data_IF_852740124687
#
_entry.id   IF_852740124687
#
_cell.length_a   1.000
_cell.length_b   1.000
_cell.length_c   1.000
_cell.angle_alpha   90.00
_cell.angle_beta   90.00
_cell.angle_gamma   90.00
#
_symmetry.space_group_name_H-M   'P 1'
#
loop_
_entity.id
_entity.type
_entity.pdbx_description
1 polymer ?
#
# COMPACT_ATOMS: atom_id res chain seq x y z
N UNK A 1 11.81 45.85 -6.70
CA UNK A 1 12.44 45.28 -7.65
C UNK A 1 12.43 43.67 -6.91
N UNK A 2 12.16 42.67 -6.95
CA UNK A 2 12.46 41.43 -6.99
C UNK A 2 11.36 40.92 -8.03
N UNK A 3 11.61 40.09 -8.80
CA UNK A 3 10.83 39.22 -9.57
C UNK A 3 10.62 37.39 -8.98
N UNK A 4 10.14 37.55 -8.58
CA UNK A 4 9.74 35.63 -8.23
C UNK A 4 9.37 35.15 -9.38
N UNK A 5 10.65 34.34 -10.14
CA UNK A 5 10.24 33.40 -11.20
C UNK A 5 9.27 31.99 -10.86
N UNK A 6 8.00 31.92 -11.17
CA UNK A 6 7.28 30.77 -11.11
C UNK A 6 7.57 29.52 -12.39
N UNK A 7 8.60 28.61 -11.76
CA UNK A 7 8.71 27.80 -13.38
C UNK A 7 7.55 26.81 -12.54
N UNK A 8 6.74 26.59 -13.64
CA UNK A 8 5.76 25.95 -14.23
C UNK A 8 6.85 24.34 -14.32
N UNK A 9 6.08 23.56 -13.51
CA UNK A 9 7.06 21.87 -13.76
C UNK A 9 5.60 20.79 -13.95
N UNK A 10 4.63 21.47 -14.93
CA UNK A 10 3.85 20.30 -15.91
C UNK A 10 4.13 20.16 -16.89
N UNK A 11 5.07 19.43 -17.23
CA UNK A 11 5.38 18.66 -18.71
C UNK A 11 6.20 17.34 -18.70
N UNK A 12 6.63 16.14 -18.19
CA UNK A 12 7.53 15.52 -18.26
C UNK A 12 6.78 14.16 -17.32
N UNK A 13 5.92 13.75 -17.41
CA UNK A 13 5.17 12.41 -16.66
C UNK A 13 4.37 11.99 -17.41
N UNK A 14 3.95 11.81 -18.66
CA UNK A 14 2.97 11.17 -19.14
C UNK A 14 3.00 10.39 -20.42
N UNK A 15 4.65 9.26 -20.31
CA UNK A 15 4.19 8.32 -21.35
C UNK A 15 5.63 7.32 -20.72
N UNK A 16 4.61 6.69 -19.80
CA UNK A 16 4.97 4.95 -19.17
C UNK A 16 4.07 4.47 -18.42
N UNK A 17 3.00 3.83 -19.55
CA UNK A 17 1.88 2.65 -18.81
C UNK A 17 2.65 1.52 -19.75
N UNK A 18 3.54 0.94 -19.21
CA UNK A 18 3.67 -0.34 -19.31
C UNK A 18 3.02 -1.44 -18.81
N UNK A 19 2.04 -1.58 -19.37
CA UNK A 19 1.23 -2.77 -19.19
C UNK A 19 1.98 -3.78 -18.79
N UNK A 20 1.79 -4.27 -17.19
CA UNK A 20 2.39 -5.08 -16.92
C UNK A 20 1.21 -6.26 -15.94
N UNK A 21 0.29 -6.63 -17.04
CA UNK A 21 -0.23 -7.44 -16.57
C UNK A 21 -0.53 -8.79 -17.93
N UNK A 22 -0.69 -9.46 -17.16
CA UNK A 22 0.02 -11.05 -17.72
C UNK A 22 1.10 -11.43 -18.45
N UNK A 23 1.87 -11.52 -17.53
CA UNK A 23 2.82 -13.08 -17.88
C UNK A 23 2.09 -14.09 -16.82
N UNK A 24 0.96 -14.78 -17.88
CA UNK A 24 0.47 -16.10 -17.53
C UNK A 24 1.60 -16.94 -18.74
N UNK A 25 2.63 -17.32 -17.65
CA UNK A 25 3.43 -18.65 -18.88
C UNK A 25 2.53 -19.85 -18.88
N UNK A 26 1.48 -19.84 -18.96
CA UNK A 26 0.25 -20.94 -19.72
C UNK A 26 1.18 -21.55 -20.70
N UNK A 27 2.37 -22.31 -20.51
CA UNK A 27 2.62 -22.80 -21.62
C UNK A 27 1.40 -24.00 -22.24
N UNK A 28 0.10 -23.25 -22.74
CA UNK A 28 -0.52 -24.42 -23.65
C UNK A 28 0.87 -24.99 -24.68
N UNK A 29 0.60 -26.39 -24.77
CA UNK A 29 1.03 -27.06 -25.84
C UNK A 29 -0.35 -26.78 -27.12
N UNK A 30 -0.11 -25.98 -28.04
CA UNK A 30 -1.29 -25.66 -28.90
C UNK A 30 -0.36 -27.11 -29.69
N UNK A 31 -1.38 -28.26 -29.85
CA UNK A 31 -1.12 -29.19 -30.41
C UNK A 31 -0.92 -28.60 -32.30
N UNK A 32 0.27 -28.98 -32.43
CA UNK A 32 0.90 -28.61 -33.85
C UNK A 32 0.65 -29.89 -34.81
N UNK A 33 -0.44 -30.35 -34.52
CA UNK A 33 -0.62 -31.14 -35.75
C UNK A 33 -1.89 -30.43 -36.03
N UNK A 34 -1.47 -29.85 -37.43
CA UNK A 34 -2.53 -29.73 -38.98
C UNK A 34 -2.87 -28.69 -39.58
N UNK A 35 -0.96 -28.53 -40.03
CA UNK A 35 -0.79 -27.24 -41.42
C UNK A 35 0.54 -28.16 -42.15
N UNK A 36 0.12 -29.33 -42.43
CA UNK A 36 0.89 -29.68 -43.64
C UNK A 36 1.04 -28.96 -44.71
N UNK A 37 1.55 -28.01 -45.42
CA UNK A 37 1.46 -27.09 -46.91
C UNK A 37 1.03 -28.49 -47.49
N UNK A 38 0.02 -28.04 -48.28
CA UNK A 38 -0.65 -29.21 -49.50
C UNK A 38 0.67 -29.07 -50.53
N UNK A 39 1.42 -30.18 -50.71
CA UNK A 39 2.62 -30.00 -52.11
C UNK A 39 1.49 -29.71 -53.35
N UNK A 40 1.52 -28.36 -53.71
CA UNK A 40 1.56 -28.39 -55.27
C UNK A 40 2.86 -28.71 -56.16
N UNK A 41 3.12 -29.47 -56.39
CA UNK A 41 4.34 -29.51 -57.64
C UNK A 41 3.68 -28.97 -59.22
N UNK A 42 4.54 -27.87 -59.18
CA UNK A 42 4.73 -27.25 -60.53
C UNK A 42 6.11 -27.15 -60.80
N UNK A 43 6.55 -27.96 -61.55
CA UNK A 43 7.59 -27.38 -62.19
C UNK A 43 7.47 -26.09 -62.99
N UNK A 44 8.36 -25.16 -61.99
CA UNK A 44 8.95 -24.04 -62.71
C UNK A 44 10.03 -23.72 -63.02
N UNK A 45 10.52 -24.09 -64.49
CA UNK A 45 11.67 -23.55 -65.11
C UNK A 45 12.64 -22.88 -64.11
N UNK A 46 13.69 -22.87 -63.23
CA UNK A 46 14.69 -22.26 -62.55
C UNK A 46 14.94 -21.34 -63.87
N UNK A 47 14.47 -20.03 -64.09
CA UNK A 47 15.58 -19.25 -64.97
C UNK A 47 16.77 -18.94 -63.60
N UNK A 48 17.59 -18.94 -64.69
CA UNK A 48 18.83 -18.13 -63.39
C UNK A 48 18.89 -17.06 -63.28
N UNK A 49 18.11 -17.18 -61.74
CA UNK A 49 18.10 -15.53 -60.78
C UNK A 49 19.78 -14.63 -61.35
N UNK A 50 19.69 -13.47 -61.90
CA UNK A 50 20.32 -12.84 -62.82
C UNK A 50 20.73 -12.16 -61.20
N UNK A 51 22.00 -12.11 -61.46
CA UNK A 51 22.74 -11.89 -59.91
C UNK A 51 22.92 -10.53 -59.64
N UNK A 52 22.00 -10.09 -59.20
CA UNK A 52 21.92 -8.60 -58.86
C UNK A 52 22.71 -7.97 -57.99
N UNK A 53 23.79 -7.09 -58.52
CA UNK A 53 24.47 -6.75 -57.56
C UNK A 53 24.16 -6.28 -56.20
N UNK A 54 24.21 -7.07 -55.25
CA UNK A 54 23.61 -6.92 -53.77
C UNK A 54 24.57 -5.48 -53.66
N UNK A 55 23.28 -4.67 -53.39
CA UNK A 55 23.30 -3.01 -52.89
C UNK A 55 23.97 -3.21 -51.25
N UNK A 56 25.24 -3.85 -50.86
CA UNK A 56 25.75 -4.17 -49.62
C UNK A 56 25.97 -3.09 -48.74
N UNK A 57 25.43 -1.95 -49.33
CA UNK A 57 25.87 -0.58 -48.56
C UNK A 57 24.05 -0.15 -48.02
N UNK A 58 23.23 -0.14 -48.29
CA UNK A 58 21.91 -0.12 -47.91
C UNK A 58 21.37 -1.03 -45.92
N UNK A 59 21.96 -2.44 -45.89
CA UNK A 59 22.38 -2.78 -44.81
C UNK A 59 22.76 -2.38 -43.47
N UNK A 60 24.17 -1.90 -44.07
CA UNK A 60 24.80 -1.42 -43.18
C UNK A 60 24.65 -0.46 -42.55
N UNK A 61 24.43 0.82 -43.27
CA UNK A 61 23.62 1.79 -42.84
C UNK A 61 22.35 1.62 -41.95
N UNK A 62 21.31 0.59 -42.22
CA UNK A 62 20.61 0.30 -41.60
C UNK A 62 20.90 0.14 -40.22
N UNK A 63 21.82 -0.94 -40.22
CA UNK A 63 22.18 -1.78 -38.86
C UNK A 63 23.11 -0.71 -37.55
N UNK A 64 23.77 0.40 -38.50
CA UNK A 64 24.25 1.64 -37.77
C UNK A 64 23.28 2.08 -37.17
N UNK A 65 22.30 2.46 -37.71
CA UNK A 65 21.50 2.93 -37.70
C UNK A 65 20.83 2.91 -36.27
N UNK A 66 20.43 1.51 -36.42
CA UNK A 66 19.67 0.60 -35.31
C UNK A 66 20.63 0.28 -33.84
N UNK A 67 21.89 0.07 -33.95
CA UNK A 67 23.25 0.44 -33.13
C UNK A 67 23.21 1.75 -32.47
N UNK A 68 22.78 2.58 -33.15
CA UNK A 68 22.84 3.96 -32.35
C UNK A 68 21.43 4.29 -31.90
N UNK A 69 20.45 4.07 -32.03
CA UNK A 69 19.24 3.93 -31.32
C UNK A 69 19.35 3.38 -30.73
N UNK A 70 19.38 1.83 -29.98
CA UNK A 70 19.62 1.10 -28.83
C UNK A 70 20.84 2.04 -28.26
N UNK A 71 22.37 2.42 -28.78
CA UNK A 71 22.89 2.95 -27.80
C UNK A 71 22.52 3.84 -26.74
N UNK A 72 21.73 5.14 -27.34
CA UNK A 72 21.24 6.10 -27.33
C UNK A 72 19.85 6.04 -26.26
N UNK A 73 19.35 5.37 -26.30
CA UNK A 73 18.32 4.67 -25.02
C UNK A 73 18.75 4.16 -23.98
N UNK A 74 19.82 3.04 -24.15
CA UNK A 74 20.59 2.45 -23.45
C UNK A 74 21.04 3.30 -21.96
N UNK A 75 21.59 4.84 -23.29
CA UNK A 75 22.70 5.79 -22.36
C UNK A 75 21.05 6.35 -21.37
N UNK A 76 20.01 7.03 -22.18
CA UNK A 76 19.23 7.81 -21.51
C UNK A 76 18.38 6.74 -19.90
N UNK A 77 18.65 5.37 -20.25
CA UNK A 77 17.67 4.68 -19.30
C UNK A 77 19.12 4.55 -18.31
N UNK A 78 19.90 4.74 -18.61
CA UNK A 78 21.39 4.49 -17.69
C UNK A 78 21.27 6.06 -17.06
N UNK A 79 20.93 6.84 -17.72
CA UNK A 79 21.10 8.43 -16.99
C UNK A 79 20.33 8.79 -16.24
N UNK A 80 18.64 8.02 -17.06
CA UNK A 80 17.10 8.59 -15.76
C UNK A 80 17.93 7.74 -14.20
N UNK A 81 18.09 6.31 -14.59
CA UNK A 81 18.68 5.39 -13.06
C UNK A 81 19.64 6.43 -12.11
N UNK A 82 20.61 7.08 -12.84
CA UNK A 82 21.44 7.45 -11.69
C UNK A 82 20.68 8.82 -11.38
N UNK A 83 20.50 9.44 -11.60
CA UNK A 83 19.50 10.69 -11.74
C UNK A 83 18.36 10.06 -10.81
N UNK A 84 17.84 9.23 -11.02
CA UNK A 84 16.50 8.74 -9.77
C UNK A 84 17.32 8.42 -8.64
N UNK A 85 18.26 7.71 -8.77
CA UNK A 85 19.07 7.40 -7.72
C UNK A 85 19.84 8.51 -6.83
N UNK A 86 20.23 9.43 -7.29
CA UNK A 86 20.47 10.65 -6.58
C UNK A 86 19.72 11.32 -6.05
N UNK A 87 17.88 11.56 -7.11
CA UNK A 87 17.35 11.95 -6.07
C UNK A 87 16.42 11.73 -4.73
N UNK A 88 16.20 10.22 -4.91
CA UNK A 88 15.80 9.11 -4.03
C UNK A 88 16.84 9.28 -2.54
N UNK A 89 18.29 9.66 -3.22
CA UNK A 89 19.15 10.02 -2.14
C UNK A 89 19.06 10.90 -1.42
N UNK A 90 19.02 12.02 -1.70
CA UNK A 90 18.61 13.12 -1.23
C UNK A 90 17.65 12.93 -0.52
N UNK A 91 16.13 12.72 -0.86
CA UNK A 91 15.34 12.29 0.51
C UNK A 91 15.37 11.78 1.09
N UNK A 92 15.74 10.44 1.34
CA UNK A 92 16.82 9.65 2.06
C UNK A 92 17.37 9.98 3.21
N UNK A 93 18.12 10.98 3.14
CA UNK A 93 18.81 11.84 3.61
C UNK A 93 18.34 13.27 4.29
N UNK A 94 17.34 13.69 3.74
CA UNK A 94 16.24 14.66 4.60
C UNK A 94 15.15 13.99 5.37
N UNK A 95 15.15 13.11 5.26
CA UNK A 95 13.67 11.96 6.40
C UNK A 95 14.42 10.86 7.28
N UNK A 96 16.11 11.12 7.23
CA UNK A 96 16.75 10.02 8.19
C UNK A 96 17.36 10.95 8.99
N UNK A 97 17.41 10.55 10.37
CA UNK A 97 18.35 10.79 10.99
C UNK A 97 20.31 9.87 11.03
N UNK A 98 21.22 10.35 11.83
CA UNK A 98 22.80 9.34 11.74
C UNK A 98 22.44 8.83 13.31
N UNK A 99 21.63 9.36 13.43
CA UNK A 99 21.49 8.40 15.29
C UNK A 99 20.53 7.86 15.86
N UNK A 100 20.49 6.47 16.13
CA UNK A 100 19.38 6.24 16.24
C UNK A 100 18.28 6.54 17.26
N UNK A 101 17.02 6.07 17.61
CA UNK A 101 16.42 6.43 18.68
C UNK A 101 16.81 5.03 19.32
N UNK A 102 17.29 5.15 20.85
CA UNK A 102 16.92 4.31 21.87
C UNK A 102 15.74 3.90 21.99
N UNK A 103 14.90 2.66 22.21
CA UNK A 103 14.27 2.00 22.86
C UNK A 103 14.14 1.67 23.82
N UNK A 104 13.49 1.24 25.12
CA UNK A 104 13.65 0.41 26.01
C UNK A 104 13.50 -1.38 25.20
N UNK A 105 14.47 -2.05 25.87
CA UNK A 105 14.47 -3.24 24.87
C UNK A 105 13.00 -4.10 26.13
N UNK A 106 12.29 -4.38 24.94
CA UNK A 106 11.13 -5.19 25.53
C UNK A 106 11.68 -6.58 26.14
N UNK A 107 11.34 -7.22 27.21
CA UNK A 107 11.79 -8.74 27.47
C UNK A 107 11.77 -9.45 25.77
N UNK A 108 12.23 -10.32 25.98
CA UNK A 108 12.07 -11.08 24.37
C UNK A 108 11.37 -12.19 25.02
N UNK A 109 9.86 -13.03 24.58
CA UNK A 109 8.89 -14.16 24.67
C UNK A 109 10.04 -14.93 24.87
N UNK A 110 9.66 -16.63 25.64
CA UNK A 110 9.82 -17.62 24.76
C UNK A 110 9.77 -18.17 23.68
N UNK A 111 10.54 -18.60 22.99
CA UNK A 111 10.00 -18.56 21.67
C UNK A 111 8.73 -19.90 21.11
N UNK A 112 8.34 -20.83 22.23
CA UNK A 112 7.82 -22.07 22.30
C UNK A 112 6.05 -20.62 22.26
N UNK A 113 6.42 -19.95 23.68
CA UNK A 113 5.08 -19.20 23.82
C UNK A 113 4.86 -18.32 22.75
N UNK A 114 5.76 -17.81 21.95
CA UNK A 114 5.66 -16.77 20.85
C UNK A 114 4.99 -18.03 19.30
N UNK A 115 4.98 -19.03 19.02
CA UNK A 115 4.78 -20.06 18.09
C UNK A 115 3.33 -20.15 18.89
N UNK A 116 2.99 -20.12 19.81
CA UNK A 116 1.47 -20.50 20.30
C UNK A 116 1.04 -19.02 19.99
N UNK A 117 1.28 -18.32 20.08
CA UNK A 117 0.19 -16.27 20.04
C UNK A 117 0.53 -16.68 18.41
N UNK A 118 1.69 -17.31 17.95
CA UNK A 118 0.92 -16.90 16.09
C UNK A 118 0.31 -17.98 15.57
N UNK A 119 -0.22 -19.56 15.99
CA UNK A 119 -0.64 -20.14 15.99
C UNK A 119 -1.86 -20.01 16.30
N UNK A 120 -2.18 -19.24 17.51
CA UNK A 120 -3.64 -18.80 18.09
C UNK A 120 -4.05 -17.97 16.50
N UNK A 121 -3.38 -16.38 16.07
CA UNK A 121 -3.70 -15.58 15.70
C UNK A 121 -3.78 -16.31 14.09
N UNK A 122 -2.40 -17.09 13.71
CA UNK A 122 -3.08 -17.38 12.10
C UNK A 122 -4.35 -18.54 12.17
N UNK A 123 -4.59 -19.45 13.10
CA UNK A 123 -6.08 -20.14 13.30
C UNK A 123 -7.35 -18.97 13.38
N UNK A 124 -7.48 -17.70 13.98
CA UNK A 124 -7.90 -17.09 14.03
C UNK A 124 -8.65 -16.73 12.66
N UNK A 125 -7.78 -16.34 12.01
CA UNK A 125 -7.83 -15.69 10.49
C UNK A 125 -8.72 -16.48 9.31
N UNK A 126 -7.80 -17.54 9.39
CA UNK A 126 -8.28 -18.86 9.15
C UNK A 126 -9.51 -19.23 8.98
N UNK A 127 -10.64 -19.24 10.29
CA UNK A 127 -11.46 -19.94 10.84
C UNK A 127 -12.25 -18.63 10.04
N UNK A 128 -12.25 -17.27 10.17
CA UNK A 128 -12.68 -15.81 9.32
C UNK A 128 -12.91 -16.39 8.34
N UNK A 129 -11.87 -16.61 7.70
CA UNK A 129 -11.65 -16.91 6.24
C UNK A 129 -12.77 -18.35 5.63
N UNK A 130 -12.94 -18.75 6.11
CA UNK A 130 -13.51 -20.34 5.99
C UNK A 130 -15.02 -19.99 6.58
N UNK A 131 -15.28 -18.72 7.20
CA UNK A 131 -16.50 -18.59 7.24
C UNK A 131 -17.35 -18.93 8.67
N UNK A 132 -15.83 -19.54 9.44
CA UNK A 132 -16.60 -19.79 10.54
C UNK A 132 -16.34 -18.82 11.82
N UNK A 133 -17.39 -18.96 12.87
CA UNK A 133 -17.34 -18.18 14.09
C UNK A 133 -16.05 -18.55 15.00
N UNK A 134 -15.09 -17.58 14.63
CA UNK A 134 -13.91 -17.94 16.34
C UNK A 134 -14.73 -17.89 17.35
N UNK A 135 -14.45 -18.82 18.18
CA UNK A 135 -15.15 -19.06 19.67
C UNK A 135 -14.43 -17.54 20.76
N UNK A 136 -13.49 -17.34 20.65
CA UNK A 136 -12.84 -16.16 21.47
C UNK A 136 -12.13 -14.89 20.45
N UNK A 137 -11.96 -13.81 21.32
CA UNK A 137 -11.69 -12.69 20.17
C UNK A 137 -10.48 -12.74 20.48
N UNK A 138 -10.36 -12.45 19.93
CA UNK A 138 -8.36 -12.06 19.43
C UNK A 138 -7.61 -10.85 20.08
N UNK A 139 -6.75 -11.31 21.23
CA UNK A 139 -5.96 -9.97 21.81
C UNK A 139 -4.40 -10.44 22.27
N UNK A 140 -3.86 -9.32 21.96
CA UNK A 140 -2.49 -9.13 22.53
C UNK A 140 -1.88 -8.04 23.29
N UNK A 141 -1.07 -8.50 24.06
CA UNK A 141 -0.92 -7.61 24.77
C UNK A 141 0.28 -6.36 24.26
N UNK A 142 0.76 -5.12 24.52
CA UNK A 142 2.30 -4.84 24.70
C UNK A 142 3.26 -5.57 24.55
N UNK A 143 3.43 -6.11 25.62
CA UNK A 143 4.31 -7.14 25.79
C UNK A 143 4.60 -8.40 24.59
N UNK A 144 3.16 -8.80 24.29
CA UNK A 144 3.21 -10.29 23.39
C UNK A 144 3.49 -9.42 21.73
N UNK A 145 3.17 -7.90 21.69
CA UNK A 145 3.45 -7.44 20.50
C UNK A 145 5.04 -7.29 20.30
N UNK A 146 5.57 -6.69 21.51
CA UNK A 146 7.14 -6.01 21.66
C UNK A 146 7.94 -7.24 21.54
N UNK A 147 7.63 -8.45 22.60
CA UNK A 147 8.31 -9.44 22.94
C UNK A 147 8.47 -10.37 22.01
N UNK A 148 7.16 -11.17 20.73
CA UNK A 148 7.12 -11.91 20.30
C UNK A 148 7.29 -11.31 18.83
N UNK A 149 6.13 -10.15 18.65
CA UNK A 149 6.50 -9.83 16.77
C UNK A 149 7.60 -8.92 16.23
N UNK A 150 8.13 -7.88 17.40
CA UNK A 150 8.56 -7.15 17.36
C UNK A 150 10.23 -7.39 17.40
N UNK A 151 10.79 -8.27 18.44
CA UNK A 151 11.52 -8.79 18.88
C UNK A 151 12.48 -10.08 18.07
N UNK A 152 11.52 -10.81 17.64
CA UNK A 152 12.37 -11.82 16.37
C UNK A 152 12.17 -11.65 15.28
N UNK A 153 12.34 -10.15 14.63
CA UNK A 153 12.42 -9.31 12.83
C UNK A 153 13.72 -9.03 13.99
N UNK A 154 14.84 -9.33 13.11
CA UNK A 154 16.19 -8.77 12.85
C UNK A 154 16.41 -6.86 12.51
N UNK A 155 15.12 -6.58 11.79
CA UNK A 155 15.01 -5.27 11.54
C UNK A 155 14.43 -4.32 12.45
N UNK A 156 13.50 -4.89 13.44
CA UNK A 156 12.72 -3.94 13.53
C UNK A 156 12.98 -4.33 15.80
N UNK A 157 13.62 -5.47 15.84
CA UNK A 157 14.09 -5.85 17.33
C UNK A 157 15.37 -4.04 17.38
N UNK A 158 14.96 -3.29 18.44
CA UNK A 158 15.45 -2.69 18.95
C UNK A 158 15.10 -1.25 18.35
N UNK A 159 14.65 -1.52 17.33
CA UNK A 159 13.71 -0.11 16.08
C UNK A 159 12.61 0.14 16.45
N UNK A 160 11.74 -0.48 16.74
CA UNK A 160 10.51 -0.21 16.78
C UNK A 160 10.00 -0.72 18.69
N UNK A 161 8.93 -0.10 18.92
CA UNK A 161 8.47 -0.48 19.76
C UNK A 161 6.82 0.09 20.36
N UNK A 162 6.05 -0.52 20.76
CA UNK A 162 4.52 -0.08 20.50
C UNK A 162 4.30 -0.11 21.89
N UNK A 163 3.37 1.15 22.18
CA UNK A 163 2.47 1.11 23.67
C UNK A 163 1.17 1.36 23.40
N UNK A 164 0.39 0.58 24.21
CA UNK A 164 -1.07 0.45 24.61
C UNK A 164 -1.37 1.09 25.82
N UNK A 165 -2.18 2.66 25.49
CA UNK A 165 -2.81 3.00 26.21
C UNK A 165 -4.28 3.45 26.10
N UNK A 166 -5.32 3.26 26.85
CA UNK A 166 -7.00 3.62 26.69
C UNK A 166 -7.08 4.00 25.67
N UNK A 167 -7.47 3.48 24.42
CA UNK A 167 -7.70 4.05 23.03
C UNK A 167 -7.33 4.67 22.14
N UNK A 168 -5.70 4.21 23.36
CA UNK A 168 -4.22 5.00 22.49
C UNK A 168 -3.43 3.59 21.99
N UNK A 169 -2.78 3.87 20.48
CA UNK A 169 -1.61 3.09 20.19
C UNK A 169 -0.72 4.02 19.58
N UNK A 170 0.52 4.01 20.53
CA UNK A 170 1.65 4.82 20.32
C UNK A 170 2.45 3.80 19.28
N UNK A 171 3.17 3.65 18.17
CA UNK A 171 4.63 3.22 17.79
C UNK A 171 5.64 3.90 17.18
N UNK A 172 6.57 3.29 18.34
CA UNK A 172 8.61 4.66 17.83
C UNK A 172 8.94 3.50 17.54
N UNK A 173 9.30 4.50 16.18
CA UNK A 173 10.49 3.37 15.45
C UNK A 173 11.61 4.25 14.82
N UNK A 174 12.78 3.64 14.94
CA UNK A 174 13.53 4.53 14.08
C UNK A 174 14.55 3.02 13.33
N UNK A 175 13.78 3.06 12.30
CA UNK A 175 14.13 2.17 11.18
C UNK A 175 15.08 2.26 10.19
N UNK A 176 15.92 1.06 10.64
CA UNK A 176 17.37 1.32 9.58
C UNK A 176 17.12 1.17 8.15
N UNK A 177 18.21 2.41 7.20
CA UNK A 177 17.23 2.44 5.93
C UNK A 177 18.85 2.00 4.75
N UNK A 178 19.53 1.14 5.25
CA UNK A 178 20.86 0.88 4.72
C UNK A 178 20.47 -0.05 3.30
N UNK A 179 19.13 0.01 3.10
CA UNK A 179 18.96 -0.71 1.65
C UNK A 179 18.40 0.22 0.73
N UNK A 180 18.21 1.94 1.32
CA UNK A 180 17.91 2.63 0.33
C UNK A 180 18.88 3.64 -0.15
N UNK A 181 18.75 4.47 -0.90
CA UNK A 181 20.37 5.09 -1.64
C UNK A 181 20.98 6.04 -0.13
N UNK A 182 22.30 5.87 -0.71
CA UNK A 182 22.71 6.70 0.64
C UNK A 182 22.14 6.88 2.30
N UNK A 183 21.40 5.18 2.46
CA UNK A 183 21.23 5.10 3.68
C UNK A 183 21.51 4.47 4.61
N UNK A 184 23.02 4.09 3.93
CA UNK A 184 23.75 3.67 5.08
C UNK A 184 23.97 4.23 6.14
N UNK A 185 24.12 4.04 7.04
CA UNK A 185 24.28 4.46 8.96
C UNK A 185 23.05 5.41 8.75
N UNK A 186 21.74 5.52 8.67
CA UNK A 186 20.91 6.22 8.40
C UNK A 186 19.68 5.83 8.94
N UNK A 187 18.56 6.14 9.78
CA UNK A 187 17.61 5.73 10.58
C UNK A 187 16.56 6.98 10.31
N UNK A 188 15.17 6.00 9.55
CA UNK A 188 14.02 6.72 9.73
C UNK A 188 13.74 6.29 11.18
N UNK A 189 13.07 7.96 11.70
CA UNK A 189 12.87 8.03 13.08
C UNK A 189 11.19 8.56 13.01
N UNK A 190 10.40 7.83 13.29
CA UNK A 190 8.92 8.35 13.49
C UNK A 190 8.55 8.21 14.72
N UNK A 191 7.15 8.35 15.10
CA UNK A 191 6.07 8.10 16.09
C UNK A 191 5.04 7.96 15.32
N UNK A 192 4.04 6.82 15.03
CA UNK A 192 2.65 7.26 14.99
C UNK A 192 1.87 6.82 16.10
N UNK A 193 0.57 7.23 16.11
CA UNK A 193 -0.44 7.21 16.65
C UNK A 193 -1.54 7.24 16.12
N UNK A 194 -2.70 6.02 17.03
CA UNK A 194 -3.18 5.43 16.41
C UNK A 194 -4.29 5.74 17.64
N UNK A 195 -5.61 6.97 17.42
CA UNK A 195 -6.80 7.03 18.29
C UNK A 195 -8.10 6.63 17.91
N UNK A 196 -8.65 5.57 18.62
CA UNK A 196 -9.75 5.19 18.42
C UNK A 196 -10.75 6.00 19.31
N UNK A 197 -11.95 6.68 18.51
CA UNK A 197 -12.83 6.94 19.38
C UNK A 197 -14.10 6.52 18.98
N UNK A 198 -15.06 6.71 19.64
CA UNK A 198 -16.71 6.25 19.47
C UNK A 198 -16.78 5.68 18.44
N UNK A 199 -17.06 6.80 16.90
CA UNK A 199 -17.13 6.91 16.12
C UNK A 199 -16.21 7.49 15.28
N UNK A 200 -14.96 7.65 15.05
CA UNK A 200 -13.75 8.11 14.53
C UNK A 200 -12.64 7.45 15.40
N UNK A 201 -11.93 7.46 14.04
CA UNK A 201 -10.57 7.31 15.06
C UNK A 201 -9.51 8.26 14.12
N UNK A 202 -8.52 8.35 14.57
CA UNK A 202 -7.01 9.52 13.75
C UNK A 202 -6.22 8.50 13.93
N UNK A 203 -5.57 8.85 12.93
CA UNK A 203 -3.64 8.30 12.40
C UNK A 203 -2.92 9.78 12.84
N UNK A 204 -2.31 9.76 13.45
CA UNK A 204 -1.06 10.41 13.22
C UNK A 204 0.40 9.93 12.83
N UNK A 205 1.34 10.47 12.44
CA UNK A 205 2.73 10.18 12.04
C UNK A 205 2.99 11.48 11.99
N UNK A 206 4.37 11.45 12.97
CA UNK A 206 5.53 12.52 13.16
C UNK A 206 6.36 11.92 12.64
N UNK A 207 7.44 12.64 12.03
CA UNK A 207 8.77 12.24 12.16
C UNK A 207 9.75 13.26 13.39
N UNK A 208 10.04 12.44 14.01
CA UNK A 208 10.80 13.50 15.26
C UNK A 208 11.80 13.96 15.47
N UNK A 209 12.56 14.02 14.09
CA UNK A 209 13.05 15.16 13.64
C UNK A 209 12.99 15.93 12.18
N UNK A 210 12.59 17.72 12.74
CA UNK A 210 11.76 18.29 11.09
C UNK A 210 12.69 18.08 10.44
N UNK A 211 11.69 18.22 9.36
CA UNK A 211 12.40 17.76 7.51
C UNK A 211 11.88 19.21 7.07
N UNK A 212 13.10 19.57 6.69
CA UNK A 212 13.03 21.24 6.36
C UNK A 212 11.69 21.02 5.15
N UNK A 213 11.25 22.02 5.22
CA UNK A 213 9.59 22.45 4.26
C UNK A 213 8.77 21.50 4.31
N UNK A 214 8.77 20.49 5.85
CA UNK A 214 7.43 19.95 6.05
C UNK A 214 6.94 19.98 7.05
N UNK A 215 5.43 20.36 7.75
CA UNK A 215 4.92 20.66 8.41
C UNK A 215 5.11 19.75 9.30
N UNK A 216 4.83 19.39 10.65
CA UNK A 216 4.39 18.25 11.35
C UNK A 216 2.86 18.56 11.69
N UNK A 217 1.65 17.56 11.46
CA UNK A 217 2.70 15.90 11.76
C UNK A 217 2.63 15.76 9.96
N UNK A 218 3.27 14.53 9.95
CA UNK A 218 4.00 14.30 8.66
C UNK A 218 3.04 13.68 8.11
N UNK A 219 1.98 12.81 8.64
CA UNK A 219 0.67 12.28 8.22
C UNK A 219 -0.20 12.67 9.13
N UNK A 220 -1.49 12.86 8.42
CA UNK A 220 -2.68 13.43 10.01
C UNK A 220 -4.28 12.81 8.92
N UNK A 221 -4.75 11.36 9.64
CA UNK A 221 -6.11 11.18 8.81
C UNK A 221 -7.12 11.07 9.98
N UNK A 222 -7.98 11.47 10.17
CA UNK A 222 -9.39 11.43 10.49
C UNK A 222 -10.16 10.66 9.93
N UNK A 223 -10.94 9.68 9.97
CA UNK A 223 -12.29 9.22 9.64
C UNK A 223 -13.05 9.06 10.44
N UNK A 224 -14.88 9.30 9.63
CA UNK A 224 -15.66 8.63 10.51
C UNK A 224 -15.83 7.45 10.24
N UNK A 225 -16.45 6.64 11.43
CA UNK A 225 -16.74 5.04 11.51
C UNK A 225 -18.21 5.04 11.44
N UNK A 226 -19.09 4.09 10.41
CA UNK A 226 -20.12 3.88 10.46
C UNK A 226 -20.27 2.26 10.51
N UNK A 227 -21.38 1.76 10.88
CA UNK A 227 -21.51 0.55 10.59
C UNK A 227 -23.09 0.06 10.01
N UNK A 228 -23.04 -0.03 9.24
CA UNK A 228 -24.34 -0.57 8.52
C UNK A 228 -25.47 -1.95 8.80
N UNK A 229 -26.22 -2.03 8.94
CA UNK A 229 -27.62 -3.37 8.94
C UNK A 229 -26.84 -4.25 8.63
N UNK A 230 -26.15 -4.02 7.27
CA UNK A 230 -25.50 -5.05 5.91
C UNK A 230 -23.88 -5.50 6.50
N UNK A 231 -23.57 -4.87 7.39
CA UNK A 231 -22.49 -5.42 8.30
C UNK A 231 -21.55 -5.28 7.92
N UNK A 232 -21.39 -4.11 7.01
CA UNK A 232 -20.03 -3.63 6.65
C UNK A 232 -19.77 -2.22 7.40
N UNK A 233 -18.40 -2.44 7.64
CA UNK A 233 -17.43 -1.04 8.03
C UNK A 233 -17.44 -0.11 6.86
N UNK A 234 -17.93 1.35 7.24
CA UNK A 234 -17.68 2.47 6.28
C UNK A 234 -17.17 3.42 6.90
N UNK A 235 -15.50 4.05 6.39
CA UNK A 235 -14.86 4.86 7.07
C UNK A 235 -14.99 5.68 5.71
N UNK A 236 -15.70 7.02 6.15
CA UNK A 236 -15.25 8.19 5.64
C UNK A 236 -14.13 9.61 5.87
N UNK A 237 -13.49 9.81 5.15
CA UNK A 237 -12.43 10.81 5.29
C UNK A 237 -12.84 12.11 5.82
N UNK A 238 -12.79 12.44 7.13
CA UNK A 238 -12.89 13.82 7.43
C UNK A 238 -11.68 15.02 7.35
N UNK A 239 -10.64 14.28 7.70
CA UNK A 239 -9.88 15.27 7.45
C UNK A 239 -8.66 14.21 6.83
N UNK A 240 -7.37 15.20 6.22
CA UNK A 240 -6.21 13.93 5.96
C UNK A 240 -5.57 15.26 5.00
N UNK A 241 -3.96 14.95 5.73
CA UNK A 241 -3.28 15.46 5.43
C UNK A 241 -1.73 14.67 5.37
N UNK A 242 -0.99 14.53 4.12
CA UNK A 242 0.41 13.79 4.02
C UNK A 242 1.46 14.76 3.68
N UNK A 243 2.19 14.76 4.07
CA UNK A 243 3.57 15.71 3.85
C UNK A 243 3.06 17.24 4.30
N UNK A 244 2.53 17.91 3.02
CA UNK A 244 1.77 19.02 3.03
C UNK A 244 0.36 19.13 2.35
N UNK A 245 0.66 17.97 1.67
CA UNK A 245 -0.44 17.92 0.90
C UNK A 245 -2.03 17.23 1.67
N UNK A 246 -2.91 18.97 1.68
CA UNK A 246 -4.09 18.21 2.29
C UNK A 246 -5.23 17.22 1.10
N UNK A 247 -5.90 16.25 1.79
CA UNK A 247 -7.00 16.00 1.29
C UNK A 247 -8.06 17.22 0.45
N UNK A 248 -8.55 17.30 -0.39
CA UNK A 248 -9.08 18.35 -1.35
C UNK A 248 -10.51 18.26 -0.47
N UNK A 249 -11.04 19.12 -0.15
CA UNK A 249 -12.69 19.38 0.36
C UNK A 249 -13.28 19.21 -0.75
N UNK A 250 -13.34 18.98 -1.70
CA UNK A 250 -14.57 18.23 -2.54
C UNK A 250 -14.45 16.96 -2.36
N UNK A 251 -13.91 16.32 -1.93
CA UNK A 251 -13.59 14.92 -1.69
C UNK A 251 -14.11 14.20 -0.85
N UNK A 252 -13.53 15.38 0.41
CA UNK A 252 -14.62 15.10 1.43
C UNK A 252 -15.73 15.06 1.56
N UNK A 253 -16.18 16.61 0.93
CA UNK A 253 -17.88 15.90 1.02
C UNK A 253 -18.37 15.27 0.27
N UNK A 254 -17.74 14.40 -0.61
CA UNK A 254 -18.77 13.50 -1.29
C UNK A 254 -18.97 12.08 -0.41
N UNK A 255 -18.02 12.09 0.77
CA UNK A 255 -18.11 11.17 1.91
C UNK A 255 -17.89 9.73 1.04
N UNK A 256 -16.98 9.59 0.71
CA UNK A 256 -17.14 8.13 -0.42
C UNK A 256 -16.07 7.41 0.35
N UNK A 257 -16.97 6.03 0.94
CA UNK A 257 -16.09 4.73 1.69
C UNK A 257 -14.61 4.55 0.97
N UNK A 258 -13.89 4.63 2.07
CA UNK A 258 -12.50 3.97 1.63
C UNK A 258 -12.35 2.57 1.56
N UNK A 259 -13.55 1.90 2.33
CA UNK A 259 -13.76 0.58 2.42
C UNK A 259 -13.85 -0.59 1.34
N UNK A 260 -15.03 -0.20 0.31
CA UNK A 260 -15.66 -0.30 -0.66
C UNK A 260 -14.61 -1.01 -1.63
N UNK A 261 -13.29 -0.54 -1.67
CA UNK A 261 -12.16 -0.96 -2.36
C UNK A 261 -11.24 -2.25 -1.95
N UNK A 262 -11.70 -1.99 -0.44
CA UNK A 262 -11.03 -3.40 0.54
C UNK A 262 -12.37 -4.58 0.06
N UNK A 263 -13.39 -4.16 0.34
CA UNK A 263 -14.28 -5.35 -0.06
C UNK A 263 -14.48 -6.08 -1.41
N UNK A 264 -13.96 -5.55 -2.24
CA UNK A 264 -13.81 -6.21 -3.87
C UNK A 264 -13.08 -7.88 -3.99
N UNK A 265 -11.89 -7.59 -2.70
CA UNK A 265 -11.44 -8.73 -2.46
C UNK A 265 -12.29 -9.89 -1.49
N UNK A 266 -12.80 -11.06 -1.88
CA UNK A 266 -13.74 -11.86 -1.09
C UNK A 266 -13.04 -12.55 0.09
N UNK A 267 -11.94 -12.66 0.31
CA UNK A 267 -10.97 -12.82 1.26
C UNK A 267 -11.21 -12.17 2.39
N UNK A 268 -10.59 -10.61 2.12
CA UNK A 268 -10.68 -9.36 2.76
C UNK A 268 -12.01 -8.87 3.50
N UNK A 269 -13.42 -9.10 2.81
CA UNK A 269 -14.46 -9.05 2.51
C UNK A 269 -14.97 -10.02 3.58
N UNK A 270 -14.68 -11.36 3.32
CA UNK A 270 -15.09 -12.33 4.69
C UNK A 270 -13.97 -12.32 6.15
N UNK A 271 -13.24 -11.49 5.93
CA UNK A 271 -12.83 -11.67 7.38
C UNK A 271 -12.85 -10.39 8.01
N UNK A 272 -13.44 -8.72 7.24
CA UNK A 272 -14.22 -7.92 7.44
C UNK A 272 -15.48 -7.90 8.40
N UNK A 273 -16.24 -8.67 7.27
CA UNK A 273 -17.57 -9.53 7.90
C UNK A 273 -17.28 -10.14 9.13
N UNK A 274 -17.14 -11.05 9.73
CA UNK A 274 -16.68 -11.95 10.95
C UNK A 274 -15.95 -11.08 11.99
N UNK A 275 -15.26 -9.34 11.60
CA UNK A 275 -15.00 -8.57 12.63
C UNK A 275 -16.07 -7.93 12.73
N UNK A 276 -16.28 -7.85 14.36
CA UNK A 276 -17.33 -6.67 15.14
C UNK A 276 -16.49 -5.50 14.98
N UNK A 277 -15.14 -5.35 15.64
CA UNK A 277 -14.53 -3.83 15.56
C UNK A 277 -13.30 -4.22 16.53
N UNK A 278 -13.07 -3.15 16.91
CA UNK A 278 -11.52 -3.64 17.51
C UNK A 278 -11.33 -2.48 18.75
N UNK A 279 -10.87 -2.81 20.17
CA UNK A 279 -10.50 -2.13 20.92
C UNK A 279 -9.29 -1.98 21.59
N UNK A 280 -9.48 -0.58 22.37
CA UNK A 280 -7.49 -0.79 22.99
C UNK A 280 -8.04 -0.36 24.10
N UNK A 281 -7.48 -1.67 25.36
CA UNK A 281 -7.81 -1.20 26.63
C UNK A 281 -6.30 -1.45 27.22
N UNK A 282 -5.88 -0.53 28.36
CA UNK A 282 -4.98 -1.14 29.00
C UNK A 282 -3.76 -1.95 28.56
N UNK A 283 -2.56 -1.87 28.33
CA UNK A 283 -1.90 -2.60 27.54
C UNK A 283 -2.72 -3.98 26.85
N UNK A 284 -3.80 -3.36 26.07
CA UNK A 284 -4.03 -5.19 25.26
C UNK A 284 -4.80 -4.19 24.12
N UNK A 285 -4.80 -4.68 22.99
CA UNK A 285 -5.29 -4.51 21.66
C UNK A 285 -6.26 -6.19 21.84
N UNK A 286 -7.52 -5.80 20.98
CA UNK A 286 -8.52 -7.03 21.10
C UNK A 286 -9.52 -6.57 19.55
N UNK A 287 -8.85 -7.64 19.00
CA UNK A 287 -10.25 -8.00 17.73
C UNK A 287 -11.79 -8.66 18.02
N UNK A 288 -12.88 -7.88 18.15
CA UNK A 288 -13.59 -8.71 18.86
C UNK A 288 -14.14 -9.54 17.73
N UNK A 289 -14.89 -10.72 17.64
CA UNK A 289 -15.25 -11.15 16.52
C UNK A 289 -16.91 -10.87 16.95
N UNK A 290 -18.00 -10.92 15.35
CA UNK A 290 -19.36 -11.10 15.27
C UNK A 290 -19.12 -12.14 15.27
N UNK A 291 -20.51 -12.64 16.08
CA UNK A 291 -21.43 -13.74 16.73
C UNK A 291 -23.15 -13.64 16.13
N UNK A 292 -22.99 -14.98 15.72
CA UNK A 292 -24.54 -14.86 14.73
C UNK A 292 -25.01 -15.21 16.65
N UNK A 293 -26.04 -13.97 17.13
CA UNK A 293 -27.10 -14.15 18.14
C UNK A 293 -26.72 -12.57 18.97
N UNK A 294 -25.78 -12.39 18.89
CA UNK A 294 -25.59 -10.94 19.35
C UNK A 294 -26.74 -9.94 18.34
N UNK A 295 -27.70 -10.17 18.87
CA UNK A 295 -28.85 -9.48 18.29
C UNK A 295 -28.45 -7.83 18.61
N UNK A 296 -28.25 -7.04 17.90
CA UNK A 296 -27.81 -5.51 18.08
C UNK A 296 -28.21 -4.98 19.13
N UNK A 297 -28.13 -5.26 20.31
CA UNK A 297 -29.03 -4.65 21.12
C UNK A 297 -28.24 -3.17 21.35
N UNK A 298 -28.54 -2.21 20.84
CA UNK A 298 -28.30 -0.92 20.66
C UNK A 298 -28.80 -0.06 21.72
N UNK A 299 -28.69 -0.99 23.23
CA UNK A 299 -28.47 -0.26 24.63
C UNK A 299 -27.09 -0.51 24.83
N UNK A 300 -26.15 0.08 24.39
CA UNK A 300 -24.83 0.83 24.84
C UNK A 300 -25.24 2.10 25.28
N UNK A 301 -25.87 1.46 26.63
CA UNK A 301 -25.82 2.43 27.76
C UNK A 301 -24.90 3.29 28.06
N UNK A 302 -23.99 4.39 27.70
CA UNK A 302 -23.64 5.19 28.37
C UNK A 302 -22.10 4.64 28.56
N UNK A 303 -20.92 3.99 26.76
CA UNK A 303 -19.82 4.49 26.97
C UNK A 303 -19.46 4.32 25.47
N UNK A 304 -19.84 5.64 25.05
CA UNK A 304 -19.38 5.96 23.56
C UNK A 304 -19.18 5.25 22.47
N UNK A 305 -20.91 5.42 22.26
CA UNK A 305 -21.14 5.40 20.84
C UNK A 305 -22.64 5.26 20.59
N UNK A 306 -23.19 7.23 20.49
CA UNK A 306 -24.31 7.83 20.21
C UNK A 306 -24.72 8.12 19.18
N UNK A 307 -25.90 7.79 18.84
CA UNK A 307 -26.82 7.78 17.48
C UNK A 307 -26.76 9.57 17.25
N UNK A 308 -26.51 9.96 15.82
CA UNK A 308 -27.53 10.68 15.74
C UNK A 308 -27.87 10.63 13.71
N UNK A 309 -29.21 9.75 14.47
CA UNK A 309 -29.97 10.00 12.86
C UNK A 309 -29.86 10.88 11.36
N UNK A 310 -30.80 9.52 10.98
CA UNK A 310 -31.77 9.72 9.73
C UNK A 310 -31.48 11.14 9.18
N UNK A 311 -32.20 9.95 7.55
CA UNK A 311 -32.13 11.16 6.11
C UNK A 311 -32.15 11.77 5.44
N UNK A 312 -31.17 11.09 4.27
CA UNK A 312 -30.93 11.77 3.29
C UNK A 312 -31.04 10.45 2.60
N UNK A 313 -32.14 9.73 2.28
CA UNK A 313 -32.10 8.77 0.99
C UNK A 313 -32.55 9.69 -0.53
N UNK A 314 -31.76 10.18 -1.31
CA UNK A 314 -31.94 11.12 -2.38
C UNK A 314 -31.14 11.27 -2.95
N UNK A 315 -30.97 11.32 -4.60
CA UNK A 315 -30.28 11.18 -6.00
C UNK A 315 -28.53 11.26 -5.73
N UNK A 316 -28.25 10.49 -5.79
CA UNK A 316 -27.66 10.65 -7.41
C UNK A 316 -26.84 9.13 -8.07
N UNK A 317 -27.29 8.21 -8.48
CA UNK A 317 -26.73 7.03 -9.20
C UNK A 317 -27.23 7.72 -10.56
N UNK A 318 -25.73 8.40 -10.94
CA UNK A 318 -25.01 8.05 -12.85
C UNK A 318 -24.02 9.52 -12.54
N UNK A 319 -22.65 9.28 -12.35
CA UNK A 319 -22.05 9.31 -12.23
C UNK A 319 -20.81 8.72 -12.37
N UNK A 320 -20.40 7.53 -13.31
CA UNK A 320 -19.82 7.53 -14.68
C UNK A 320 -18.02 7.25 -14.12
N UNK A 321 -17.85 5.95 -14.88
CA UNK A 321 -16.55 5.19 -14.47
C UNK A 321 -15.29 5.63 -14.94
N UNK A 322 -15.08 6.89 -15.30
CA UNK A 322 -14.58 8.02 -16.09
C UNK A 322 -13.19 8.76 -15.43
N UNK A 323 -13.34 8.59 -13.83
CA UNK A 323 -12.96 9.84 -13.31
C UNK A 323 -11.54 8.56 -12.45
N UNK A 324 -11.61 7.44 -12.31
CA UNK A 324 -10.59 6.65 -11.28
C UNK A 324 -9.58 6.33 -11.54
N UNK A 325 -9.36 6.24 -12.88
CA UNK A 325 -8.04 5.67 -13.70
C UNK A 325 -7.05 7.36 -13.96
N UNK A 326 -7.23 8.17 -13.10
CA UNK A 326 -6.11 9.19 -12.63
C UNK A 326 -5.56 9.25 -11.21
N UNK A 327 -5.88 8.40 -10.57
CA UNK A 327 -5.47 8.13 -9.04
C UNK A 327 -4.14 7.04 -9.31
N UNK A 328 -4.22 5.57 -10.20
CA UNK A 328 -2.96 4.52 -9.68
C UNK A 328 -1.97 5.06 -10.53
N UNK A 329 -1.55 6.26 -11.26
CA UNK A 329 -0.58 6.51 -12.10
C UNK A 329 0.09 8.11 -11.74
N UNK A 330 0.10 8.28 -10.55
CA UNK A 330 0.80 9.18 -10.35
C UNK A 330 1.84 9.41 -8.93
#
# INVERSE_FOLDING_TARGET
NNRQQHISYNHIMENLDIDMQNIDMGISIMDMETLLPKQESKDRAIKPLKKSRRSRSCCEVFLYTVLFVIGLTTTVAVASGIWGYKVMGREVIRFTVTTPLSFESADIMDEDDCNVEKDRADLFFDMLVAGQEPIEDLSFSAATINGCFIAYSDYLRGNMFVSLEEKDLSVKMSLPAYFLPNGNHRYFVAEAELNLGPSTFSTRLDTLTPVEGISSPTVLAKFDTHQYEDEEFDFEVQYGKFLNWYVPQDYIEQRENIMDYLYEDPKIATILSGVQGLSINHDMITIHVRRSGDEVNDKTENNGMGRRMTNYYGIMKSASSSSIQRFIGF
#
